data_IF_532390527829
#
_entry.id   IF_532390527829
#
_cell.length_a   1.000
_cell.length_b   1.000
_cell.length_c   1.000
_cell.angle_alpha   90.00
_cell.angle_beta   90.00
_cell.angle_gamma   90.00
#
_symmetry.space_group_name_H-M   'P 1'
#
loop_
_entity.id
_entity.type
_entity.pdbx_description
1 polymer ?
#
# COMPACT_ATOMS: atom_id res chain seq x y z
N UNK A 1 5.78 -9.27 3.27
CA UNK A 1 6.60 -9.83 1.54
C UNK A 1 4.97 -9.50 0.41
N UNK A 2 5.62 -9.05 -0.57
CA UNK A 2 4.74 -8.99 -1.49
C UNK A 2 4.69 -10.14 -2.15
N UNK A 3 3.73 -10.66 -2.42
CA UNK A 3 3.20 -12.07 -3.21
C UNK A 3 1.92 -12.78 -2.57
N UNK A 4 2.06 -13.87 -2.83
CA UNK A 4 0.59 -14.72 -2.39
C UNK A 4 0.88 -15.15 -0.86
N UNK A 5 -0.32 -15.51 -0.31
CA UNK A 5 0.05 -15.36 1.25
C UNK A 5 0.23 -16.81 1.61
N UNK A 6 1.29 -17.54 0.99
CA UNK A 6 2.09 -18.91 1.05
C UNK A 6 2.92 -18.49 2.33
N UNK A 7 2.98 -19.01 3.71
CA UNK A 7 3.59 -19.19 4.54
C UNK A 7 5.08 -19.13 4.20
N UNK A 8 6.04 -18.45 4.99
CA UNK A 8 7.49 -18.70 4.24
C UNK A 8 8.40 -18.70 5.90
N UNK A 9 9.36 -19.16 5.53
CA UNK A 9 10.23 -19.22 7.08
C UNK A 9 10.57 -17.90 7.16
N UNK A 10 10.84 -17.32 8.35
CA UNK A 10 11.26 -15.89 8.98
C UNK A 10 12.70 -15.64 7.88
N UNK A 11 13.44 -16.45 8.45
CA UNK A 11 14.83 -16.73 7.78
C UNK A 11 14.79 -17.09 5.64
N UNK A 12 13.86 -16.82 5.08
CA UNK A 12 13.87 -17.12 3.71
C UNK A 12 12.89 -15.42 3.41
N UNK A 13 12.76 -14.81 4.25
CA UNK A 13 12.38 -13.29 4.22
C UNK A 13 13.21 -12.09 5.02
N UNK A 14 13.12 -11.10 5.22
CA UNK A 14 13.34 -9.28 5.63
C UNK A 14 12.60 -9.23 6.40
N UNK A 15 11.35 -9.65 6.68
CA UNK A 15 10.71 -9.49 7.60
C UNK A 15 11.36 -8.94 8.90
N UNK A 16 10.95 -7.70 9.71
CA UNK A 16 11.34 -7.04 10.95
C UNK A 16 11.00 -7.81 12.17
N UNK A 17 10.43 -8.65 11.76
CA UNK A 17 9.88 -9.63 12.88
C UNK A 17 10.83 -11.19 13.09
N UNK A 18 11.45 -11.08 13.74
CA UNK A 18 12.41 -12.28 13.84
C UNK A 18 13.41 -12.16 15.43
N UNK A 19 13.79 -13.45 15.63
CA UNK A 19 13.89 -13.35 16.86
C UNK A 19 15.28 -12.51 17.59
N UNK A 20 16.16 -12.38 16.58
CA UNK A 20 16.89 -10.86 16.55
C UNK A 20 16.53 -9.84 15.52
N UNK A 21 15.70 -8.64 15.90
CA UNK A 21 15.70 -7.99 15.18
C UNK A 21 16.33 -7.07 14.92
N UNK A 22 17.59 -7.06 14.31
CA UNK A 22 18.46 -6.43 13.49
C UNK A 22 17.82 -6.75 12.00
N UNK A 23 18.48 -5.13 11.19
CA UNK A 23 18.00 -4.89 10.31
C UNK A 23 19.67 -4.28 9.45
N UNK A 24 19.86 -4.44 8.14
CA UNK A 24 20.37 -4.65 7.08
C UNK A 24 19.68 -3.78 5.95
N UNK A 25 20.61 -2.02 5.88
CA UNK A 25 19.69 -1.12 4.93
C UNK A 25 20.66 -0.49 4.74
N UNK A 26 20.95 -1.01 3.18
CA UNK A 26 22.02 -0.02 2.42
C UNK A 26 21.80 1.23 1.48
N UNK A 27 22.35 1.99 2.26
CA UNK A 27 22.03 3.63 2.23
C UNK A 27 22.96 4.60 1.06
N UNK A 28 22.65 5.74 0.44
CA UNK A 28 23.42 6.28 -0.27
C UNK A 28 23.74 7.97 0.80
N UNK A 29 25.17 7.50 1.19
CA UNK A 29 25.82 8.99 1.62
C UNK A 29 25.76 9.85 1.15
N UNK A 30 25.18 11.06 1.53
CA UNK A 30 25.46 12.42 0.34
C UNK A 30 26.15 12.70 1.29
N UNK A 31 26.52 12.81 2.29
CA UNK A 31 27.46 14.58 3.24
C UNK A 31 27.91 13.77 4.28
N UNK A 32 28.75 14.10 4.71
CA UNK A 32 29.30 14.13 5.98
C UNK A 32 29.20 15.50 7.03
N UNK A 33 29.16 15.93 7.71
CA UNK A 33 28.90 17.08 8.19
C UNK A 33 29.67 16.37 9.87
N UNK A 34 29.55 17.59 10.83
CA UNK A 34 30.21 16.80 12.24
C UNK A 34 29.36 16.73 12.97
N UNK A 35 29.77 15.37 13.33
CA UNK A 35 28.94 14.15 14.04
C UNK A 35 27.71 13.71 13.51
N UNK A 36 27.22 13.88 12.09
CA UNK A 36 26.18 13.81 11.57
C UNK A 36 26.68 13.17 9.94
N UNK A 37 25.95 12.08 9.64
CA UNK A 37 25.88 11.42 8.15
C UNK A 37 24.54 11.85 7.34
N UNK A 38 24.76 12.28 6.21
CA UNK A 38 23.44 12.93 5.86
C UNK A 38 23.21 11.99 4.56
N UNK A 39 22.22 10.87 5.09
CA UNK A 39 21.83 9.47 3.94
C UNK A 39 20.99 10.42 2.98
N UNK A 40 20.40 9.64 1.25
CA UNK A 40 19.46 9.68 0.82
C UNK A 40 18.15 8.90 1.14
N UNK A 41 16.98 8.73 0.55
CA UNK A 41 16.22 8.23 0.83
C UNK A 41 16.11 6.89 1.30
N UNK A 42 15.69 6.44 2.67
CA UNK A 42 15.85 4.94 2.85
C UNK A 42 14.29 4.72 3.85
N UNK A 43 14.25 3.65 4.30
CA UNK A 43 13.23 3.09 5.11
C UNK A 43 13.34 2.68 6.75
N UNK A 44 14.85 3.55 6.65
CA UNK A 44 14.57 3.62 9.11
C UNK A 44 13.67 4.19 9.54
N UNK A 45 12.74 3.79 10.44
CA UNK A 45 12.27 4.84 11.12
C UNK A 45 12.86 5.77 11.61
N UNK A 46 12.12 6.87 12.09
CA UNK A 46 12.97 7.66 13.67
C UNK A 46 13.05 7.33 14.89
N UNK A 47 14.57 6.97 15.22
CA UNK A 47 14.84 7.25 16.46
C UNK A 47 15.43 5.52 15.82
N UNK A 48 15.33 5.36 14.86
CA UNK A 48 16.37 3.70 15.01
C UNK A 48 17.49 3.30 15.21
N UNK A 49 17.60 2.79 16.22
CA UNK A 49 19.16 2.78 16.42
C UNK A 49 19.80 2.06 15.72
N UNK A 50 21.37 3.01 15.29
CA UNK A 50 22.38 2.15 13.98
C UNK A 50 23.45 1.59 15.60
N UNK A 51 23.44 0.50 15.12
CA UNK A 51 24.68 -0.22 16.05
C UNK A 51 26.22 -0.19 15.15
N UNK A 52 26.34 -0.36 13.77
CA UNK A 52 27.43 -0.66 13.02
C UNK A 52 27.00 0.02 11.81
N UNK A 53 28.14 0.89 11.37
CA UNK A 53 28.49 1.41 9.67
C UNK A 53 29.20 0.58 8.84
N UNK A 54 29.12 0.01 7.67
CA UNK A 54 30.12 -0.84 7.11
C UNK A 54 30.15 0.01 5.49
N UNK A 55 31.08 -0.08 4.84
CA UNK A 55 31.27 0.96 3.36
C UNK A 55 30.59 -0.18 2.49
N UNK A 56 30.07 -0.17 1.34
CA UNK A 56 29.01 -0.85 0.64
C UNK A 56 30.07 -0.74 -0.41
N UNK A 57 30.77 -2.29 -0.27
CA UNK A 57 31.41 -2.59 -1.68
C UNK A 57 31.17 -3.51 -2.57
N UNK A 58 31.24 -2.97 -4.33
CA UNK A 58 29.96 -4.19 -4.86
C UNK A 58 30.49 -5.48 -4.35
N UNK A 59 32.22 -5.52 -4.99
CA UNK A 59 32.92 -6.97 -5.43
C UNK A 59 32.70 -7.62 -4.44
N UNK A 60 32.09 -7.48 -2.93
CA UNK A 60 31.77 -8.67 -2.09
C UNK A 60 30.59 -8.34 -1.61
N UNK A 61 29.53 -7.18 -1.88
CA UNK A 61 28.10 -7.11 -1.51
C UNK A 61 27.23 -7.36 -2.73
N UNK A 62 27.44 -7.23 -3.81
CA UNK A 62 26.56 -7.42 -4.95
C UNK A 62 26.96 -8.73 -5.72
N UNK A 63 25.45 -9.54 -5.93
CA UNK A 63 25.35 -10.54 -6.37
C UNK A 63 24.41 -10.71 -7.28
N UNK A 64 24.66 -10.26 -8.07
CA UNK A 64 23.60 -9.53 -9.26
C UNK A 64 22.70 -10.81 -10.44
N UNK A 65 23.70 -11.95 -10.44
CA UNK A 65 23.45 -13.43 -10.40
C UNK A 65 22.68 -14.24 -9.67
N UNK A 66 22.33 -13.87 -8.76
CA UNK A 66 22.24 -14.23 -7.53
C UNK A 66 20.59 -14.57 -7.41
N UNK A 67 19.89 -16.10 -7.48
CA UNK A 67 18.31 -16.74 -7.67
C UNK A 67 18.00 -16.02 -5.94
N UNK A 68 16.93 -14.98 -6.08
CA UNK A 68 16.20 -14.78 -5.05
C UNK A 68 14.82 -15.77 -5.21
N UNK A 69 15.01 -16.96 -5.38
CA UNK A 69 14.03 -18.03 -5.31
C UNK A 69 12.39 -17.22 -5.38
N UNK A 70 11.59 -17.38 -4.32
CA UNK A 70 9.97 -17.17 -4.86
C UNK A 70 9.94 -15.21 -4.76
N UNK A 71 11.14 -14.70 -4.35
CA UNK A 71 11.10 -13.06 -4.68
C UNK A 71 10.67 -13.15 -6.12
N UNK A 72 11.95 -13.81 -7.04
CA UNK A 72 12.07 -14.02 -8.55
C UNK A 72 10.64 -14.06 -9.41
N UNK A 73 9.83 -15.02 -8.72
CA UNK A 73 8.64 -15.31 -8.87
C UNK A 73 7.52 -14.34 -8.70
N UNK A 74 7.68 -13.43 -7.74
CA UNK A 74 6.86 -12.40 -7.73
C UNK A 74 7.15 -11.17 -8.37
N UNK A 75 8.48 -11.08 -8.57
CA UNK A 75 8.66 -9.61 -9.71
C UNK A 75 8.23 -10.19 -10.79
N UNK A 76 9.26 -11.39 -11.16
CA UNK A 76 8.45 -11.71 -13.13
C UNK A 76 6.24 -11.60 -12.59
N UNK A 77 5.86 -12.05 -11.76
CA UNK A 77 4.40 -11.91 -11.88
C UNK A 77 4.15 -10.28 -11.95
N UNK A 78 4.92 -9.38 -11.74
CA UNK A 78 5.06 -7.87 -11.21
C UNK A 78 4.92 -7.19 -12.05
N UNK A 79 5.97 -7.61 -13.08
CA UNK A 79 6.66 -7.10 -14.37
C UNK A 79 5.87 -7.85 -15.47
N UNK A 80 4.95 -8.83 -15.79
CA UNK A 80 4.34 -9.25 -16.53
C UNK A 80 2.69 -8.70 -16.46
N UNK A 81 2.46 -8.50 -17.68
CA UNK A 81 0.87 -7.74 -18.04
C UNK A 81 0.09 -8.36 -16.81
N UNK A 82 -0.87 -7.09 -16.95
CA UNK A 82 -2.02 -7.37 -16.56
C UNK A 82 -3.12 -8.70 -16.33
N UNK A 83 -3.09 -9.26 -15.69
CA UNK A 83 -4.13 -10.50 -15.49
C UNK A 83 -5.57 -10.19 -15.42
N UNK A 84 -6.02 -8.76 -14.77
CA UNK A 84 -7.45 -8.68 -14.65
C UNK A 84 -7.86 -7.44 -15.11
N UNK A 85 -8.59 -7.58 -15.83
CA UNK A 85 -9.37 -6.02 -16.10
C UNK A 85 -10.37 -5.27 -15.02
N UNK A 86 -10.06 -4.48 -14.72
CA UNK A 86 -10.66 -3.38 -13.49
C UNK A 86 -11.76 -2.19 -14.41
N UNK A 87 -12.99 -2.65 -14.09
CA UNK A 87 -14.01 -1.83 -14.82
C UNK A 87 -14.28 -0.98 -13.36
N UNK A 88 -15.15 0.28 -13.72
CA UNK A 88 -16.32 1.21 -12.57
C UNK A 88 -17.43 1.03 -12.88
N UNK A 89 -18.16 1.23 -11.73
CA UNK A 89 -19.72 0.95 -11.84
C UNK A 89 -19.68 2.50 -11.74
N UNK A 90 -21.15 2.48 -13.04
CA UNK A 90 -21.42 4.81 -12.85
C UNK A 90 -21.25 5.04 -11.55
N UNK A 91 -21.74 4.58 -10.27
CA UNK A 91 -21.29 4.52 -8.72
C UNK A 91 -20.23 5.00 -8.71
N UNK A 92 -19.30 4.25 -8.99
CA UNK A 92 -17.81 4.35 -8.13
C UNK A 92 -17.15 5.49 -9.36
N UNK A 93 -17.35 5.61 -11.08
CA UNK A 93 -17.06 6.37 -11.26
C UNK A 93 -17.47 8.19 -10.82
N UNK A 94 -19.05 7.95 -10.73
CA UNK A 94 -19.08 9.00 -9.99
C UNK A 94 -18.14 9.73 -8.62
N UNK A 95 -18.26 8.85 -7.81
CA UNK A 95 -17.84 9.31 -6.59
C UNK A 95 -16.03 9.26 -7.35
N UNK A 96 -15.51 8.70 -7.50
CA UNK A 96 -14.13 9.20 -8.25
C UNK A 96 -14.12 10.49 -8.89
N UNK A 97 -15.15 11.10 -9.98
CA UNK A 97 -14.60 12.19 -10.55
C UNK A 97 -15.01 12.98 -9.11
N UNK A 98 -16.25 13.13 -8.61
CA UNK A 98 -16.48 14.08 -7.46
C UNK A 98 -15.04 14.05 -6.26
N UNK A 99 -14.71 12.93 -5.97
CA UNK A 99 -13.23 13.20 -5.35
C UNK A 99 -12.18 14.25 -5.53
N UNK A 100 -12.36 13.59 -7.60
CA UNK A 100 -10.95 14.47 -8.16
C UNK A 100 -11.15 15.70 -7.95
N UNK A 101 -12.18 16.02 -8.63
CA UNK A 101 -12.59 17.38 -9.06
C UNK A 101 -12.97 18.10 -7.63
N UNK A 102 -13.46 17.86 -6.70
CA UNK A 102 -14.07 18.85 -5.57
C UNK A 102 -13.20 19.11 -4.51
N UNK A 103 -11.81 17.79 -4.38
CA UNK A 103 -11.19 17.61 -3.28
C UNK A 103 -9.50 16.87 -3.57
N UNK A 104 -9.83 17.15 -5.06
CA UNK A 104 -8.27 16.92 -5.37
C UNK A 104 -7.45 15.68 -4.66
N UNK A 105 -8.65 14.72 -4.84
CA UNK A 105 -8.00 13.33 -4.03
C UNK A 105 -8.56 12.14 -5.30
N UNK A 106 -7.24 11.68 -5.70
CA UNK A 106 -7.22 11.08 -7.16
C UNK A 106 -6.20 9.37 -6.51
N UNK A 107 -6.76 8.33 -6.59
CA UNK A 107 -6.01 7.35 -6.42
C UNK A 107 -6.11 6.44 -7.25
N UNK A 108 -7.22 6.57 -8.19
CA UNK A 108 -7.37 5.86 -9.16
C UNK A 108 -6.22 4.99 -10.49
N UNK A 109 -5.00 5.38 -10.39
CA UNK A 109 -3.83 4.91 -11.24
C UNK A 109 -3.38 3.89 -10.29
N UNK A 110 -3.58 4.21 -8.83
CA UNK A 110 -3.17 3.04 -7.79
C UNK A 110 -4.13 1.85 -7.11
N UNK A 111 -5.34 2.36 -7.65
CA UNK A 111 -6.57 0.66 -7.76
C UNK A 111 -6.46 0.56 -9.09
N UNK A 112 -6.20 1.04 -10.03
CA UNK A 112 -6.19 0.13 -11.52
C UNK A 112 -4.64 -0.98 -11.19
N UNK A 113 -3.78 -0.14 -10.89
CA UNK A 113 -2.09 -0.95 -10.69
C UNK A 113 -1.75 -2.08 -10.04
N UNK A 114 -2.86 -1.88 -8.50
CA UNK A 114 -2.80 -3.09 -8.04
C UNK A 114 -4.00 -4.14 -8.22
N UNK A 115 -5.51 -3.85 -8.56
CA UNK A 115 -6.35 -5.02 -9.18
C UNK A 115 -5.99 -5.54 -9.91
N UNK A 116 -5.49 -4.59 -11.30
CA UNK A 116 -5.45 -5.74 -12.41
C UNK A 116 -4.08 -6.42 -12.29
N UNK A 117 -3.56 -6.99 -11.28
CA UNK A 117 -2.60 -7.50 -11.48
C UNK A 117 -2.78 -8.69 -9.95
N UNK A 118 -3.25 -8.18 -9.26
CA UNK A 118 -3.89 -9.22 -7.99
C UNK A 118 -4.98 -9.00 -7.03
N UNK A 119 -6.55 -9.08 -7.22
CA UNK A 119 -7.02 -8.35 -6.33
C UNK A 119 -7.41 -9.18 -5.32
N UNK A 120 -6.52 -10.57 -4.85
CA UNK A 120 -6.35 -11.43 -3.92
C UNK A 120 -6.16 -10.56 -2.39
N UNK A 121 -7.53 -10.97 -1.51
CA UNK A 121 -6.77 -10.77 0.18
C UNK A 121 -5.61 -10.04 0.45
N UNK A 122 -4.79 -9.43 0.44
CA UNK A 122 -3.62 -9.32 0.86
C UNK A 122 -3.06 -7.86 2.01
N UNK A 123 -2.97 -8.48 3.10
CA UNK A 123 -2.56 -7.59 4.63
C UNK A 123 -1.85 -6.37 4.07
N UNK A 124 -0.33 -6.39 2.52
CA UNK A 124 0.50 -5.39 2.71
C UNK A 124 -0.33 -4.80 1.44
N UNK A 125 -0.97 -4.82 0.59
CA UNK A 125 -2.19 -4.32 -0.45
C UNK A 125 -3.53 -3.69 0.34
N UNK A 126 -3.49 -3.70 1.49
CA UNK A 126 -4.68 -3.41 1.97
C UNK A 126 -6.35 -4.07 1.52
N UNK A 127 -5.97 -4.81 0.95
CA UNK A 127 -7.08 -5.62 0.64
C UNK A 127 -7.69 -6.82 1.51
N UNK A 128 -9.64 -6.90 1.72
CA UNK A 128 -9.75 -7.63 2.91
C UNK A 128 -11.13 -8.11 2.18
N UNK A 129 -11.41 -9.71 2.60
CA UNK A 129 -12.84 -10.13 2.11
C UNK A 129 -13.82 -9.16 3.10
N UNK A 130 -15.27 -9.17 2.91
CA UNK A 130 -15.92 -8.92 3.21
C UNK A 130 -17.44 -10.03 2.99
N UNK A 131 -18.48 -9.54 3.49
CA UNK A 131 -19.39 -10.74 3.30
C UNK A 131 -19.98 -11.00 1.83
N UNK A 132 -19.45 -12.14 1.70
CA UNK A 132 -20.42 -12.85 0.36
C UNK A 132 -18.68 -12.57 -0.77
N UNK A 133 -19.05 -12.51 -1.77
CA UNK A 133 -18.00 -12.38 -2.83
C UNK A 133 -17.26 -11.13 -2.77
N UNK A 134 -17.84 -10.04 -2.08
CA UNK A 134 -17.46 -8.66 -2.08
C UNK A 134 -15.78 -8.29 -1.25
N UNK A 135 -15.17 -7.86 -1.73
CA UNK A 135 -13.69 -6.99 -0.88
C UNK A 135 -13.64 -5.63 -1.20
N UNK A 136 -13.05 -4.99 -0.33
CA UNK A 136 -12.32 -3.92 -0.59
C UNK A 136 -11.00 -3.52 -0.03
N UNK A 137 -10.15 -2.66 -1.06
CA UNK A 137 -8.69 -1.77 -0.81
C UNK A 137 -9.06 -0.86 -0.18
N UNK A 138 -8.19 -0.54 1.00
CA UNK A 138 -7.79 0.83 1.26
C UNK A 138 -6.88 1.43 0.56
N UNK A 139 -7.26 3.26 0.32
CA UNK A 139 -6.38 3.89 -0.53
C UNK A 139 -6.17 5.24 0.10
N UNK A 140 -5.09 5.11 0.53
CA UNK A 140 -5.08 6.52 1.86
C UNK A 140 -5.87 6.45 2.77
N UNK A 141 -7.27 7.39 2.71
CA UNK A 141 -8.14 8.03 3.79
C UNK A 141 -9.46 7.17 3.03
N UNK A 142 -9.57 6.46 2.23
CA UNK A 142 -10.75 5.86 1.33
C UNK A 142 -11.00 4.30 1.43
N UNK A 143 -11.65 3.46 0.94
CA UNK A 143 -11.93 2.60 0.69
C UNK A 143 -12.36 2.25 -1.17
N UNK A 144 -11.90 1.25 -1.92
CA UNK A 144 -13.18 0.77 -2.65
C UNK A 144 -13.00 0.17 -2.71
N UNK A 145 -15.14 -0.53 -2.65
CA UNK A 145 -15.34 -1.97 -2.70
C UNK A 145 -15.66 -2.45 -3.91
N UNK A 146 -15.61 -3.68 -4.11
CA UNK A 146 -15.53 -4.46 -5.34
C UNK A 146 -15.62 -5.61 -5.65
N UNK A 147 -15.43 -6.69 -6.29
CA UNK A 147 -16.05 -8.00 -6.84
C UNK A 147 -15.43 -8.47 -8.24
N UNK A 148 -15.29 -9.89 -7.83
CA UNK A 148 -14.12 -10.36 -8.95
C UNK A 148 -15.19 -11.34 -9.39
N UNK A 149 -14.85 -11.57 -11.13
CA UNK A 149 -16.04 -11.86 -11.71
C UNK A 149 -15.13 -12.56 -12.54
N UNK A 150 -14.35 -13.96 -12.65
CA UNK A 150 -13.44 -14.44 -13.80
C UNK A 150 -12.31 -13.10 -13.91
N UNK A 151 -12.11 -13.20 -14.89
CA UNK A 151 -10.69 -11.82 -15.17
C UNK A 151 -11.08 -10.50 -14.87
N UNK A 152 -12.16 -10.21 -14.65
CA UNK A 152 -12.80 -8.87 -14.13
C UNK A 152 -12.91 -8.39 -13.22
N UNK A 153 -12.43 -7.14 -12.57
CA UNK A 153 -12.71 -6.86 -10.96
C UNK A 153 -13.40 -5.44 -11.22
N UNK A 154 -14.46 -5.43 -10.76
CA UNK A 154 -15.64 -4.48 -10.58
C UNK A 154 -15.65 -3.48 -9.69
N UNK A 155 -15.39 -2.24 -9.57
CA UNK A 155 -15.17 -1.50 -8.59
C UNK A 155 -16.56 -1.21 -8.49
N UNK A 156 -17.50 -1.56 -7.17
CA UNK A 156 -18.82 -0.55 -7.03
C UNK A 156 -19.14 0.14 -6.39
N UNK A 157 -18.25 0.97 -5.09
CA UNK A 157 -18.20 2.27 -5.03
C UNK A 157 -17.07 2.58 -4.11
N UNK A 158 -17.10 3.92 -3.85
CA UNK A 158 -15.66 4.56 -2.86
C UNK A 158 -16.70 4.42 -1.68
N UNK A 159 -16.12 4.09 -0.43
CA UNK A 159 -16.10 5.08 1.10
C UNK A 159 -15.27 5.63 1.93
N UNK A 160 -15.73 6.11 2.57
CA UNK A 160 -14.75 6.96 3.59
C UNK A 160 -14.60 5.78 4.69
N UNK A 161 -12.52 5.97 4.84
CA UNK A 161 -12.06 5.06 5.55
C UNK A 161 -12.31 5.30 7.05
N UNK A 162 -12.14 6.34 7.18
CA UNK A 162 -12.30 6.98 8.75
C UNK A 162 -14.13 7.14 9.67
N UNK A 163 -14.15 6.48 10.59
CA UNK A 163 -15.47 6.43 11.46
C UNK A 163 -15.76 7.87 11.84
N UNK A 164 -17.12 8.29 11.83
CA UNK A 164 -17.84 9.46 12.21
C UNK A 164 -17.36 9.94 12.93
N UNK A 165 -16.88 9.31 14.42
CA UNK A 165 -16.33 9.67 15.81
C UNK A 165 -15.26 10.04 15.73
N UNK A 166 -14.35 9.64 14.50
CA UNK A 166 -13.07 9.91 14.65
C UNK A 166 -12.93 11.56 13.89
N UNK A 167 -13.92 11.73 12.78
CA UNK A 167 -13.71 13.03 12.15
C UNK A 167 -14.12 14.36 12.81
N UNK A 168 -15.28 13.82 13.89
CA UNK A 168 -15.88 14.69 14.86
C UNK A 168 -14.85 15.19 16.12
N UNK A 169 -13.83 13.91 16.33
CA UNK A 169 -12.89 14.32 17.45
C UNK A 169 -11.83 15.54 17.32
N UNK A 170 -12.25 16.59 18.31
CA UNK A 170 -11.19 17.96 18.53
C UNK A 170 -9.93 17.34 18.51
N UNK A 171 -9.69 16.18 19.40
CA UNK A 171 -8.23 15.85 19.74
C UNK A 171 -7.59 15.49 18.15
N UNK A 172 -8.06 15.04 17.30
CA UNK A 172 -7.67 14.61 16.12
C UNK A 172 -7.83 15.43 14.63
N UNK A 173 -7.11 16.85 14.76
CA UNK A 173 -7.60 17.86 14.06
C UNK A 173 -6.63 17.32 12.03
N UNK A 174 -6.03 16.55 12.05
CA UNK A 174 -4.83 16.40 10.89
C UNK A 174 -5.46 14.99 10.59
N UNK A 175 -6.65 14.30 10.84
CA UNK A 175 -7.05 13.27 10.20
C UNK A 175 -7.11 13.97 8.44
N UNK A 176 -5.93 12.76 7.59
CA UNK A 176 -6.29 12.84 6.00
C UNK A 176 -7.74 13.52 5.53
N UNK A 177 -7.94 13.80 4.45
CA UNK A 177 -9.34 14.48 3.57
C UNK A 177 -10.60 14.32 4.54
N UNK A 178 -10.57 14.81 5.88
CA UNK A 178 -11.26 14.88 6.80
C UNK A 178 -12.47 15.56 6.39
N UNK A 179 -12.62 16.85 5.86
CA UNK A 179 -14.07 17.48 5.17
C UNK A 179 -14.08 16.80 4.19
N UNK A 180 -13.62 16.31 3.24
CA UNK A 180 -13.76 15.89 1.82
C UNK A 180 -15.12 14.24 2.86
N UNK A 181 -14.28 13.43 3.50
CA UNK A 181 -14.87 12.47 4.34
C UNK A 181 -16.42 12.75 4.81
N UNK A 182 -16.74 13.91 5.48
CA UNK A 182 -17.43 14.27 6.05
C UNK A 182 -18.62 15.02 4.88
N UNK A 183 -18.05 15.71 3.66
CA UNK A 183 -18.97 15.83 2.69
C UNK A 183 -19.37 14.61 2.13
N UNK A 184 -18.67 13.89 1.85
CA UNK A 184 -18.84 11.84 1.22
C UNK A 184 -19.60 12.22 1.92
N UNK A 185 -20.23 11.64 2.92
CA UNK A 185 -20.88 11.46 4.07
C UNK A 185 -22.74 11.69 3.83
N UNK A 186 -22.36 13.65 3.54
CA UNK A 186 -23.50 14.03 3.46
C UNK A 186 -24.15 13.83 2.09
N UNK A 187 -23.40 13.62 0.94
CA UNK A 187 -23.91 13.33 -0.01
C UNK A 187 -24.48 11.42 -0.42
N UNK A 188 -23.76 11.00 0.08
CA UNK A 188 -24.11 9.25 -0.23
C UNK A 188 -23.71 8.81 0.95
N UNK A 189 -25.15 9.10 2.28
CA UNK A 189 -25.09 8.23 3.34
C UNK A 189 -25.57 7.18 3.32
N UNK A 190 -25.96 6.72 1.53
CA UNK A 190 -25.97 4.84 1.68
C UNK A 190 -24.88 4.13 1.34
N UNK A 191 -23.54 5.15 1.53
CA UNK A 191 -22.23 4.10 1.26
C UNK A 191 -21.56 4.10 2.37
N UNK A 192 -22.04 4.44 3.45
CA UNK A 192 -20.99 5.18 4.53
C UNK A 192 -21.57 4.18 5.98
N UNK A 193 -22.23 3.12 5.51
CA UNK A 193 -22.78 2.02 6.77
C UNK A 193 -21.54 1.22 6.94
#
# INVERSE_FOLDING_TARGET
PRGPSKRRGVFATRSPHRPNPLGITPVQLLEIRKGQLILGPCDLVDGTPVFDIKPYIPSYDSFPEAKAGWIDEVDAALEGPPAFTVSFSPQAAEHMAWLKQEWSVDFEARLLEILSRDPSPHRTRRIRSRHGELFDIGCGAWYAVFEVKGPVVHILHLKPSFPLKFLHDPTRPELPDKDAQLAFRAKWPEFVA
#
